data_IF_469446150248
#
_entry.id   IF_469446150248
#
_cell.length_a   1.000
_cell.length_b   1.000
_cell.length_c   1.000
_cell.angle_alpha   90.00
_cell.angle_beta   90.00
_cell.angle_gamma   90.00
#
_symmetry.space_group_name_H-M   'P 1'
#
loop_
_entity.id
_entity.type
_entity.pdbx_description
1 polymer ?
#
# COMPACT_ATOMS: atom_id res chain seq x y z
N UNK A 1 34.28 11.30 -8.23
CA UNK A 1 33.42 10.14 -8.56
C UNK A 1 32.86 9.67 -7.42
N UNK A 2 31.76 9.66 -6.94
CA UNK A 2 31.16 9.42 -5.50
C UNK A 2 31.40 8.13 -5.29
N UNK A 3 31.38 7.70 -3.69
CA UNK A 3 31.32 6.58 -3.43
C UNK A 3 30.37 4.92 -4.60
N UNK A 4 29.11 5.66 -5.08
CA UNK A 4 28.42 4.65 -5.20
C UNK A 4 28.67 4.35 -6.43
N UNK A 5 29.39 5.58 -7.49
CA UNK A 5 30.28 5.69 -8.51
C UNK A 5 31.21 4.24 -9.11
N UNK A 6 32.35 4.60 -7.61
CA UNK A 6 33.21 3.88 -7.27
C UNK A 6 32.61 2.22 -7.14
N UNK A 7 31.51 2.06 -6.43
CA UNK A 7 31.10 0.62 -6.77
C UNK A 7 30.33 -0.05 -7.78
N UNK A 8 29.27 0.92 -8.32
CA UNK A 8 29.19 0.37 -10.01
C UNK A 8 30.18 0.44 -10.18
N UNK A 9 30.94 0.74 -10.49
CA UNK A 9 31.95 1.04 -11.08
C UNK A 9 32.94 -0.61 -11.28
N UNK A 10 33.20 -0.80 -9.83
CA UNK A 10 33.68 -2.37 -9.71
C UNK A 10 32.64 -3.62 -10.13
N UNK A 11 31.28 -3.09 -9.77
CA UNK A 11 30.59 -4.47 -9.62
C UNK A 11 29.94 -4.58 -11.25
N UNK A 12 30.37 -3.87 -12.22
CA UNK A 12 30.23 -4.09 -13.63
C UNK A 12 31.55 -4.84 -14.04
N UNK A 13 32.78 -4.71 -13.01
CA UNK A 13 33.65 -5.72 -13.64
C UNK A 13 33.97 -7.46 -12.51
N UNK A 14 32.90 -7.31 -12.02
CA UNK A 14 32.80 -8.51 -11.17
C UNK A 14 33.27 -8.24 -9.93
N UNK A 15 33.74 -7.88 -9.25
CA UNK A 15 33.93 -7.64 -8.05
C UNK A 15 32.46 -6.96 -7.26
N UNK A 16 32.05 -7.92 -6.13
CA UNK A 16 30.83 -7.43 -5.49
C UNK A 16 31.32 -6.78 -4.34
N UNK A 17 30.72 -5.45 -4.37
CA UNK A 17 30.83 -4.37 -3.50
C UNK A 17 30.16 -3.95 -2.33
N UNK A 18 28.76 -5.15 -2.39
CA UNK A 18 27.68 -5.28 -1.75
C UNK A 18 27.46 -6.61 -1.01
N UNK A 19 28.12 -6.66 0.75
CA UNK A 19 27.77 -7.81 1.21
C UNK A 19 26.30 -7.93 1.74
N UNK A 20 26.18 -9.55 1.11
CA UNK A 20 25.02 -9.97 1.74
C UNK A 20 24.73 -9.95 2.84
N UNK A 21 23.91 -9.10 3.47
CA UNK A 21 23.59 -8.53 4.99
C UNK A 21 22.02 -8.97 5.06
N UNK A 22 21.57 -9.18 6.64
CA UNK A 22 20.63 -9.70 7.09
C UNK A 22 19.81 -8.22 6.87
N UNK A 23 18.42 -8.52 6.27
CA UNK A 23 18.00 -7.45 5.80
C UNK A 23 17.18 -6.44 7.26
N UNK A 24 17.79 -5.04 7.14
CA UNK A 24 17.23 -4.85 8.65
C UNK A 24 15.45 -4.84 8.75
N UNK A 25 15.18 -4.69 9.79
CA UNK A 25 13.88 -4.45 10.48
C UNK A 25 13.45 -3.15 9.79
N UNK A 26 12.19 -3.50 8.66
CA UNK A 26 11.29 -2.50 8.21
C UNK A 26 10.80 -1.71 8.82
N UNK A 27 10.87 -0.03 8.88
CA UNK A 27 10.70 0.96 9.53
C UNK A 27 9.24 1.84 9.53
N UNK A 28 9.18 1.55 7.88
CA UNK A 28 7.89 2.05 7.41
C UNK A 28 7.60 0.68 6.06
N UNK A 29 6.16 0.76 5.95
CA UNK A 29 5.91 0.21 4.97
C UNK A 29 4.87 1.17 3.94
N UNK A 30 5.34 1.47 2.64
CA UNK A 30 4.46 2.15 1.82
C UNK A 30 3.72 1.36 0.73
N UNK A 31 2.25 1.96 0.75
CA UNK A 31 1.48 1.61 -0.44
C UNK A 31 0.59 2.46 -1.14
N UNK A 32 1.44 2.63 -2.65
CA UNK A 32 0.74 4.00 -3.76
C UNK A 32 0.48 3.75 -4.23
N UNK A 33 -0.21 4.51 -5.70
CA UNK A 33 -0.06 4.46 -7.10
C UNK A 33 -0.43 5.84 -7.16
N UNK A 34 0.12 5.86 -8.74
CA UNK A 34 -0.27 7.07 -9.81
C UNK A 34 -1.12 6.17 -10.61
N UNK A 35 -2.18 7.41 -10.67
CA UNK A 35 -3.54 7.12 -11.62
C UNK A 35 -3.19 7.41 -13.05
N UNK A 36 -4.04 7.15 -13.57
CA UNK A 36 -3.82 6.80 -15.46
C UNK A 36 -4.73 8.78 -15.37
N UNK A 37 -4.42 8.61 -16.79
CA UNK A 37 -4.61 9.88 -17.41
C UNK A 37 -4.67 11.05 -16.49
N UNK A 38 -5.73 11.85 -16.23
CA UNK A 38 -5.75 13.07 -16.03
C UNK A 38 -5.22 12.82 -14.33
N UNK A 39 -5.77 11.79 -13.59
CA UNK A 39 -5.62 11.49 -12.63
C UNK A 39 -7.33 11.36 -11.91
N UNK A 40 -7.70 11.71 -10.45
CA UNK A 40 -8.40 11.42 -9.82
C UNK A 40 -9.26 12.66 -9.45
N UNK A 41 -10.44 12.93 -9.69
CA UNK A 41 -11.14 14.08 -8.40
C UNK A 41 -12.21 13.62 -7.98
N UNK A 42 -12.94 12.83 -7.45
CA UNK A 42 -14.03 12.47 -7.05
C UNK A 42 -13.57 12.33 -5.63
N UNK A 43 -14.08 12.41 -4.53
CA UNK A 43 -13.94 11.58 -3.29
C UNK A 43 -13.86 10.42 -3.10
N UNK A 44 -14.98 9.61 -3.69
CA UNK A 44 -15.36 8.52 -3.48
C UNK A 44 -13.98 7.94 -4.28
N UNK A 45 -13.70 7.94 -5.46
CA UNK A 45 -12.41 7.37 -5.93
C UNK A 45 -11.68 7.40 -4.97
N UNK A 46 -11.23 8.50 -4.42
CA UNK A 46 -9.65 8.41 -3.99
C UNK A 46 -9.93 7.68 -2.37
N UNK A 47 -11.08 7.71 -1.90
CA UNK A 47 -11.27 7.44 -0.81
C UNK A 47 -11.32 5.26 -0.70
N UNK A 48 -11.69 5.13 -1.88
CA UNK A 48 -11.65 4.04 -2.36
C UNK A 48 -10.09 3.66 -2.81
N UNK A 49 -9.62 4.11 -2.82
CA UNK A 49 -8.13 4.10 -3.33
C UNK A 49 -7.38 3.92 -1.94
N UNK A 50 -7.13 4.72 -0.91
CA UNK A 50 -6.60 5.24 0.23
C UNK A 50 -7.03 3.60 0.59
N UNK A 51 -8.26 3.52 0.94
CA UNK A 51 -8.81 2.11 1.84
C UNK A 51 -8.36 0.88 1.29
N UNK A 52 -8.43 1.13 0.09
CA UNK A 52 -7.75 -0.56 -0.69
C UNK A 52 -6.11 -0.60 -0.23
N UNK A 53 -5.47 0.64 0.07
CA UNK A 53 -3.98 1.10 0.35
C UNK A 53 -3.69 0.57 2.03
N UNK A 54 -4.19 1.17 2.84
CA UNK A 54 -4.49 0.87 4.27
C UNK A 54 -4.50 -0.50 4.39
N UNK A 55 -5.48 -1.31 3.76
CA UNK A 55 -6.06 -2.88 3.40
C UNK A 55 -4.59 -3.62 2.67
N UNK A 56 -3.70 -2.91 2.52
CA UNK A 56 -2.98 -3.98 1.54
C UNK A 56 -1.86 -3.47 2.88
N UNK A 57 -1.48 -2.05 3.64
CA UNK A 57 -0.56 -2.28 4.50
C UNK A 57 -0.77 -2.97 5.58
N UNK A 58 -2.07 -3.30 6.33
CA UNK A 58 -3.05 -3.93 6.94
C UNK A 58 -1.97 -5.61 6.75
N UNK A 59 -2.49 -6.13 5.78
CA UNK A 59 -2.11 -7.70 5.80
C UNK A 59 -0.66 -7.80 5.93
N UNK A 60 0.55 -6.46 4.74
CA UNK A 60 2.17 -6.55 4.60
C UNK A 60 2.46 -6.39 6.50
N UNK A 61 1.52 -5.98 7.08
CA UNK A 61 2.02 -6.11 8.68
C UNK A 61 1.92 -6.95 9.34
N UNK A 62 0.43 -7.76 9.00
CA UNK A 62 0.27 -9.64 9.60
C UNK A 62 1.20 -10.15 9.19
N UNK A 63 1.47 -10.20 7.66
CA UNK A 63 2.09 -11.35 7.04
C UNK A 63 3.45 -11.23 7.04
N UNK A 64 4.42 -10.23 8.33
CA UNK A 64 5.72 -10.31 9.03
C UNK A 64 5.47 -10.08 10.36
N UNK A 65 4.18 -10.59 10.87
CA UNK A 65 4.18 -10.56 12.51
C UNK A 65 4.51 -9.36 13.33
N UNK A 66 3.92 -8.04 12.73
CA UNK A 66 4.12 -6.71 12.81
C UNK A 66 3.09 -6.11 12.88
N UNK A 67 3.02 -4.65 13.86
CA UNK A 67 2.22 -3.69 14.36
C UNK A 67 2.66 -2.25 13.79
N UNK A 68 1.68 -1.89 14.06
CA UNK A 68 2.54 0.13 13.02
C UNK A 68 1.93 0.85 14.19
N UNK A 69 2.85 1.81 14.71
CA UNK A 69 2.08 2.64 16.01
C UNK A 69 1.38 4.05 15.55
N UNK A 70 1.71 4.12 13.89
CA UNK A 70 1.37 5.74 13.20
C UNK A 70 0.98 5.61 11.33
N UNK A 71 -0.15 5.82 10.86
CA UNK A 71 -0.43 5.67 9.90
C UNK A 71 -0.35 7.30 9.27
N UNK A 72 0.17 7.69 7.94
CA UNK A 72 0.17 8.42 6.86
C UNK A 72 -0.75 8.53 6.06
N UNK A 73 -1.68 9.40 4.90
CA UNK A 73 -1.89 9.04 4.07
C UNK A 73 -1.28 10.76 3.01
N UNK A 74 -1.00 10.32 1.55
CA UNK A 74 -1.06 11.59 1.01
C UNK A 74 -1.64 11.69 -0.42
N UNK A 75 -2.24 12.36 -0.60
CA UNK A 75 -2.63 12.45 -2.18
C UNK A 75 -2.28 13.79 -2.85
N UNK A 76 -1.47 13.86 -4.31
CA UNK A 76 -1.16 14.99 -4.98
C UNK A 76 -1.40 14.84 -5.87
N UNK A 77 -2.08 16.38 -6.67
CA UNK A 77 -2.06 16.41 -8.37
C UNK A 77 -0.43 16.42 -8.71
N UNK A 78 -0.41 16.61 -10.18
CA UNK A 78 0.87 16.32 -11.02
C UNK A 78 1.32 17.76 -10.91
N UNK A 79 2.69 17.65 -10.84
CA UNK A 79 4.07 19.13 -10.30
C UNK A 79 3.81 19.76 -11.80
N UNK A 80 3.76 18.86 -12.67
CA UNK A 80 4.32 18.84 -14.05
C UNK A 80 2.97 19.66 -14.80
N UNK A 81 1.72 19.67 -14.39
CA UNK A 81 0.79 20.06 -15.04
C UNK A 81 0.56 21.78 -14.43
N UNK A 82 1.34 22.68 -14.95
CA UNK A 82 0.99 23.86 -14.57
C UNK A 82 -0.06 24.46 -14.94
N UNK A 83 -0.98 24.19 -15.63
CA UNK A 83 -1.96 24.62 -16.66
C UNK A 83 -3.40 24.05 -15.38
N UNK A 84 -3.30 22.83 -14.32
CA UNK A 84 -3.64 22.82 -13.33
C UNK A 84 -3.92 23.13 -11.90
N UNK A 85 -4.97 23.56 -10.91
CA UNK A 85 -4.49 23.55 -9.77
C UNK A 85 -3.69 22.65 -9.12
N UNK A 86 -2.97 23.41 -8.09
CA UNK A 86 -2.25 22.27 -7.35
C UNK A 86 -3.10 22.04 -6.28
N UNK A 87 -2.77 20.95 -5.75
CA UNK A 87 -3.57 20.12 -4.35
C UNK A 87 -2.36 19.10 -3.73
N UNK A 88 -2.14 19.15 -2.08
CA UNK A 88 -1.71 18.64 -1.53
C UNK A 88 -2.06 17.76 -0.40
N UNK A 89 -2.05 16.78 -0.22
CA UNK A 89 -2.89 16.45 0.85
C UNK A 89 -2.17 15.21 1.56
N UNK A 90 -1.32 15.55 3.01
CA UNK A 90 -0.45 14.36 3.72
C UNK A 90 -0.79 15.05 5.26
N UNK A 91 -1.22 13.63 5.44
CA UNK A 91 -1.44 13.85 7.26
C UNK A 91 -1.80 12.80 7.89
N UNK A 92 -0.66 12.45 9.23
CA UNK A 92 -0.44 11.50 9.74
C UNK A 92 -1.03 11.52 11.16
N UNK A 93 -1.48 10.44 11.24
CA UNK A 93 -2.38 9.69 12.48
C UNK A 93 -1.17 8.72 13.60
N UNK A 94 -1.61 9.10 14.91
CA UNK A 94 -1.29 8.29 15.88
C UNK A 94 -2.25 7.51 15.96
N UNK A 95 -1.77 5.72 16.57
CA UNK A 95 -2.65 4.92 16.40
C UNK A 95 -2.64 4.51 18.61
N UNK A 96 -4.02 4.88 18.68
CA UNK A 96 -3.86 4.65 20.56
C UNK A 96 -3.10 3.24 20.78
N UNK A 97 -3.15 2.23 20.21
CA UNK A 97 -2.62 0.67 20.65
C UNK A 97 -1.78 1.16 19.07
N UNK A 98 -0.76 0.26 18.90
CA UNK A 98 -0.48 -0.37 17.76
C UNK A 98 -1.28 -1.27 17.52
N UNK A 99 -1.55 -1.40 15.81
CA UNK A 99 -2.43 -2.38 15.16
C UNK A 99 -1.57 -2.80 14.27
N UNK A 100 -2.37 -3.82 13.79
CA UNK A 100 -2.85 -4.37 12.20
C UNK A 100 -3.67 -4.75 12.18
N UNK A 101 -4.41 -4.52 12.50
CA UNK A 101 -6.37 -4.25 11.98
C UNK A 101 -6.78 -3.35 11.14
N UNK A 102 -7.19 -4.43 9.78
CA UNK A 102 -7.16 -3.60 8.74
C UNK A 102 -8.62 -2.68 8.55
N UNK A 103 -9.86 -2.98 9.84
CA UNK A 103 -10.47 -2.16 9.94
C UNK A 103 -10.38 -0.46 10.61
N UNK A 104 -9.67 -0.95 11.58
CA UNK A 104 -8.82 0.69 12.17
C UNK A 104 -8.07 0.96 11.01
N UNK A 105 -7.11 0.80 10.44
CA UNK A 105 -6.23 1.19 9.63
C UNK A 105 -7.00 1.93 8.56
N UNK A 106 -8.00 1.05 7.95
CA UNK A 106 -8.66 1.67 7.03
C UNK A 106 -9.69 2.91 7.50
N UNK A 107 -10.21 2.45 8.74
CA UNK A 107 -11.17 3.82 8.82
C UNK A 107 -10.78 4.75 9.33
N UNK A 108 -9.14 4.61 10.19
CA UNK A 108 -8.55 5.88 10.01
C UNK A 108 -8.27 6.32 9.03
N UNK A 109 -7.58 5.41 7.58
CA UNK A 109 -6.87 6.25 6.70
C UNK A 109 -8.21 7.21 6.23
N UNK A 110 -9.58 6.61 5.39
CA UNK A 110 -10.79 7.62 5.14
C UNK A 110 -11.51 8.40 6.15
N UNK A 111 -10.99 8.42 7.48
CA UNK A 111 -11.25 9.80 8.14
C UNK A 111 -11.05 10.85 7.69
N UNK A 112 -9.16 10.79 8.00
CA UNK A 112 -8.27 11.78 7.48
C UNK A 112 -8.40 12.22 6.22
N UNK A 113 -8.70 11.17 5.21
CA UNK A 113 -8.69 12.10 3.95
C UNK A 113 -10.56 12.61 3.80
N UNK A 114 -11.34 12.67 4.05
CA UNK A 114 -12.76 13.59 4.70
C UNK A 114 -12.31 14.49 5.38
N UNK A 115 -11.98 14.40 6.04
CA UNK A 115 -11.31 15.87 7.16
C UNK A 115 -10.43 16.93 6.46
N UNK A 116 -9.63 16.00 5.53
CA UNK A 116 -8.82 17.28 4.73
C UNK A 116 -9.00 17.14 2.66
N UNK A 117 -10.16 16.44 2.62
CA UNK A 117 -10.84 16.52 1.70
C UNK A 117 -11.07 18.13 0.92
N UNK A 118 -10.80 18.60 0.03
CA UNK A 118 -10.98 19.81 -1.00
C UNK A 118 -12.29 19.43 -1.73
N UNK A 119 -13.37 19.90 -1.49
CA UNK A 119 -14.66 19.83 -2.60
C UNK A 119 -13.97 20.94 -3.94
N UNK A 120 -13.12 20.40 -5.00
CA UNK A 120 -12.88 21.62 -5.77
C UNK A 120 -12.73 20.53 -7.17
N UNK A 121 -13.47 20.12 -8.19
CA UNK A 121 -13.61 19.36 -9.35
C UNK A 121 -11.82 19.69 -10.11
N UNK A 122 -12.12 20.99 -10.09
CA UNK A 122 -10.73 20.74 -10.65
C UNK A 122 -9.07 20.42 -10.13
N UNK A 123 -9.40 20.12 -8.53
CA UNK A 123 -8.15 18.84 -8.22
C UNK A 123 -8.10 17.84 -8.88
N UNK A 124 -7.55 17.48 -10.11
CA UNK A 124 -6.83 15.96 -10.06
C UNK A 124 -5.72 15.35 -9.14
N UNK A 125 -6.26 14.46 -8.70
CA UNK A 125 -4.93 13.86 -7.68
C UNK A 125 -4.00 12.60 -8.63
N UNK A 126 -2.95 13.02 -8.67
CA UNK A 126 -2.26 11.78 -10.01
C UNK A 126 -1.90 10.83 -8.73
N UNK A 127 -1.23 11.09 -7.72
CA UNK A 127 -1.19 9.59 -7.19
C UNK A 127 -1.08 9.68 -5.49
N UNK A 128 -1.81 8.61 -5.20
CA UNK A 128 -2.02 8.58 -3.67
C UNK A 128 -1.40 7.28 -2.98
N UNK A 129 -1.37 7.74 -1.70
CA UNK A 129 -0.62 6.33 -1.05
C UNK A 129 -1.12 6.29 0.33
N UNK A 130 -0.69 5.52 1.25
CA UNK A 130 -0.76 5.31 2.63
C UNK A 130 0.86 4.83 3.10
N UNK A 131 1.55 5.41 4.15
CA UNK A 131 2.42 4.92 4.76
C UNK A 131 2.35 4.35 5.97
N UNK A 132 2.80 3.22 6.84
CA UNK A 132 2.07 2.76 8.00
C UNK A 132 3.81 2.99 8.61
N UNK A 133 3.91 3.49 9.64
CA UNK A 133 5.39 3.98 10.51
C UNK A 133 5.58 3.29 11.94
N UNK A 134 6.33 3.26 13.11
CA UNK A 134 6.78 2.55 14.16
C UNK A 134 6.06 1.39 13.86
N UNK A 135 6.83 0.65 13.26
CA UNK A 135 7.03 -1.06 13.14
C UNK A 135 7.62 -1.96 14.17
N UNK A 136 6.77 -2.32 15.08
CA UNK A 136 6.94 -3.64 16.06
C UNK A 136 6.49 -4.81 15.96
N UNK A 137 7.35 -5.39 16.87
CA UNK A 137 6.74 -7.15 16.72
C UNK A 137 5.50 -7.00 17.51
N UNK A 138 4.16 -8.01 16.69
CA UNK A 138 2.72 -7.98 17.51
C UNK A 138 2.50 -8.73 18.80
N UNK A 139 4.13 -9.29 18.98
CA UNK A 139 3.48 -10.39 20.54
C UNK A 139 4.67 -9.11 21.31
N UNK A 140 4.71 -7.53 21.62
CA UNK A 140 5.46 -6.79 22.01
C UNK A 140 4.33 -5.11 22.29
N UNK A 141 3.16 -5.48 22.02
CA UNK A 141 2.38 -4.38 22.25
C UNK A 141 1.80 -4.03 23.29
N UNK A 142 2.22 -2.13 23.65
CA UNK A 142 1.40 -2.44 24.99
C UNK A 142 0.09 -1.63 24.88
N UNK A 143 -0.80 -2.15 25.52
CA UNK A 143 -2.14 -2.10 25.90
C UNK A 143 -2.53 -0.42 26.15
N UNK A 144 -3.67 -0.25 26.09
CA UNK A 144 -4.11 1.03 26.80
C UNK A 144 -5.55 0.74 27.82
N UNK A 145 -5.67 0.99 29.11
CA UNK A 145 -6.32 1.05 29.58
C UNK A 145 -7.72 1.56 29.13
N UNK A 146 -7.96 2.81 28.13
CA UNK A 146 -9.18 3.03 27.42
C UNK A 146 -9.37 2.45 26.42
N UNK A 147 -8.78 1.48 26.11
CA UNK A 147 -9.03 0.77 24.43
C UNK A 147 -10.25 -0.05 24.78
N UNK A 148 -11.17 0.18 23.80
CA UNK A 148 -12.72 0.00 24.17
C UNK A 148 -12.47 -1.45 22.90
N UNK A 149 -11.53 -1.61 22.30
CA UNK A 149 -11.89 -2.73 21.25
C UNK A 149 -11.57 -4.22 21.82
N UNK A 150 -12.06 -5.60 21.04
CA UNK A 150 -12.00 -6.10 21.45
C UNK A 150 -11.27 -7.46 20.53
N UNK A 151 -9.38 -6.94 21.03
CA UNK A 151 -8.33 -7.04 20.17
C UNK A 151 -8.23 -8.57 20.03
N UNK A 152 -8.34 -9.32 20.73
CA UNK A 152 -8.57 -11.12 20.19
C UNK A 152 -9.32 -10.93 19.69
N UNK A 153 -10.96 -10.59 19.27
CA UNK A 153 -11.68 -10.91 18.25
C UNK A 153 -11.35 -10.33 17.27
N UNK A 154 -10.43 -8.92 16.73
CA UNK A 154 -10.42 -8.55 15.54
C UNK A 154 -9.16 -9.26 15.10
N UNK A 155 -8.10 -10.10 15.78
CA UNK A 155 -7.22 -10.89 15.62
C UNK A 155 -7.81 -12.57 14.96
N UNK A 156 -8.89 -12.67 15.14
CA UNK A 156 -9.10 -14.25 14.82
C UNK A 156 -9.97 -14.04 13.27
N UNK A 157 -11.18 -12.11 13.51
CA UNK A 157 -11.84 -12.18 12.38
C UNK A 157 -10.59 -11.80 11.09
N UNK A 158 -9.44 -11.89 11.66
CA UNK A 158 -8.48 -10.72 10.83
C UNK A 158 -7.57 -11.98 9.70
N UNK A 159 -7.33 -12.85 10.78
CA UNK A 159 -6.91 -14.71 10.55
C UNK A 159 -7.87 -15.32 9.84
N UNK A 160 -8.88 -14.92 9.96
CA UNK A 160 -10.33 -16.18 9.45
C UNK A 160 -10.17 -15.10 7.48
N UNK A 161 -10.06 -13.68 7.25
CA UNK A 161 -10.46 -13.51 6.46
C UNK A 161 -9.13 -13.24 5.16
N UNK A 162 -7.97 -13.42 5.86
CA UNK A 162 -6.59 -13.71 5.23
C UNK A 162 -6.01 -15.21 4.68
N UNK A 163 -7.24 -16.05 5.20
CA UNK A 163 -6.69 -17.44 5.08
C UNK A 163 -8.18 -17.25 3.84
N UNK A 164 -9.70 -17.14 3.42
CA UNK A 164 -10.48 -16.91 2.71
C UNK A 164 -9.33 -16.18 1.82
N UNK A 165 -8.79 -15.13 1.69
CA UNK A 165 -8.67 -14.50 0.55
C UNK A 165 -7.25 -15.42 0.20
N UNK A 166 -6.34 -15.64 0.77
CA UNK A 166 -4.81 -16.58 0.23
C UNK A 166 -6.00 -18.07 0.05
N UNK A 167 -6.61 -18.45 0.14
CA UNK A 167 -7.65 -19.49 -0.76
C UNK A 167 -8.15 -19.64 -1.98
N UNK A 168 -8.93 -18.02 -1.87
CA UNK A 168 -9.67 -17.86 -2.73
C UNK A 168 -9.14 -16.88 -4.06
N UNK A 169 -8.23 -16.36 -3.65
CA UNK A 169 -7.37 -15.40 -4.47
C UNK A 169 -7.81 -13.52 -3.51
N UNK A 170 -7.17 -13.33 -3.84
CA UNK A 170 -6.93 -12.12 -3.27
C UNK A 170 -7.76 -11.20 -3.23
N UNK A 171 -8.09 -10.11 -2.02
CA UNK A 171 -9.85 -9.35 -1.59
C UNK A 171 -11.09 -10.01 -2.05
N UNK A 172 -10.83 -11.28 -1.86
CA UNK A 172 -12.58 -12.00 -2.16
C UNK A 172 -13.41 -11.59 -0.68
N UNK A 173 -13.15 -11.09 0.53
CA UNK A 173 -13.82 -10.55 1.42
C UNK A 173 -12.57 -9.35 1.53
N UNK A 174 -13.63 -8.36 1.99
CA UNK A 174 -12.90 -7.06 1.64
C UNK A 174 -13.73 -5.84 2.93
N UNK A 175 -13.56 -4.88 3.12
CA UNK A 175 -14.07 -3.99 4.01
C UNK A 175 -15.13 -3.03 2.84
N UNK A 176 -16.60 -2.62 2.74
CA UNK A 176 -17.48 -2.27 2.16
C UNK A 176 -16.34 -0.80 1.15
N UNK A 177 -16.14 0.06 2.13
CA UNK A 177 -15.01 1.41 1.53
C UNK A 177 -14.38 0.73 0.46
N UNK A 178 -13.78 0.07 0.63
CA UNK A 178 -13.15 -0.69 -0.80
C UNK A 178 -13.45 -0.76 -2.48
N UNK A 179 -14.40 -0.81 -2.38
CA UNK A 179 -15.53 -0.61 -3.43
C UNK A 179 -15.61 -1.93 -4.50
N UNK A 180 -15.93 -2.41 -5.32
CA UNK A 180 -15.63 -3.17 -6.39
C UNK A 180 -15.03 -3.08 -7.72
N UNK A 181 -15.49 -1.66 -8.23
CA UNK A 181 -14.95 -0.83 -9.41
C UNK A 181 -13.70 -0.47 -8.83
N UNK A 182 -12.54 -1.26 -9.97
CA UNK A 182 -11.16 -0.72 -10.03
C UNK A 182 -11.02 0.36 -10.95
N UNK A 183 -12.10 1.75 -11.33
CA UNK A 183 -11.36 2.31 -12.37
C UNK A 183 -10.30 2.96 -12.52
N UNK A 184 -9.59 3.29 -10.92
CA UNK A 184 -8.32 3.54 -10.75
C UNK A 184 -7.32 2.81 -11.12
N UNK A 185 -7.49 1.79 -11.34
CA UNK A 185 -5.98 0.84 -11.72
C UNK A 185 -5.60 1.32 -12.93
N UNK A 186 -4.58 0.99 -13.38
CA UNK A 186 -3.94 0.89 -14.81
C UNK A 186 -4.49 -0.05 -15.42
N UNK A 187 -4.86 0.40 -16.95
CA UNK A 187 -5.59 -0.55 -17.60
C UNK A 187 -4.22 -1.22 -18.14
N UNK A 188 -4.11 -2.53 -18.67
CA UNK A 188 -3.18 -3.51 -18.70
C UNK A 188 -3.49 -4.33 -20.09
N UNK A 189 -3.40 -3.28 -21.40
CA UNK A 189 -3.87 -3.68 -22.76
C UNK A 189 -2.84 -4.26 -23.43
N UNK A 190 -1.35 -4.10 -23.09
CA UNK A 190 -0.28 -4.18 -23.88
C UNK A 190 0.43 -4.74 -23.04
N UNK A 191 0.60 -6.01 -21.92
CA UNK A 191 1.21 -6.92 -21.64
C UNK A 191 2.23 -7.70 -22.61
N UNK A 192 3.19 -8.15 -22.35
CA UNK A 192 4.12 -9.28 -23.09
C UNK A 192 3.83 -10.71 -22.32
N UNK A 193 3.90 -11.48 -22.65
CA UNK A 193 3.81 -12.99 -22.47
C UNK A 193 4.54 -13.10 -21.22
N UNK A 194 4.19 -13.81 -20.40
CA UNK A 194 4.45 -13.93 -19.27
C UNK A 194 5.59 -15.22 -18.87
N UNK A 195 6.01 -15.46 -19.72
CA UNK A 195 6.59 -17.15 -20.26
C UNK A 195 7.21 -17.27 -18.94
N UNK A 196 7.81 -16.84 -17.68
CA UNK A 196 8.36 -18.34 -16.80
C UNK A 196 6.95 -17.63 -15.37
N UNK A 197 5.78 -16.91 -15.27
CA UNK A 197 4.74 -16.93 -14.16
C UNK A 197 3.67 -17.53 -14.31
N UNK A 198 4.00 -17.97 -16.00
CA UNK A 198 1.97 -18.00 -16.52
C UNK A 198 1.83 -19.16 -17.43
N UNK A 199 1.53 -20.30 -17.11
CA UNK A 199 2.24 -21.66 -17.51
C UNK A 199 1.64 -21.60 -18.69
N UNK A 200 0.12 -20.77 -19.15
CA UNK A 200 -0.25 -20.84 -20.25
C UNK A 200 0.49 -20.13 -21.58
N UNK A 201 1.49 -19.84 -21.13
CA UNK A 201 2.18 -18.19 -22.06
C UNK A 201 3.30 -19.25 -22.70
N UNK A 202 3.60 -20.71 -22.07
CA UNK A 202 4.93 -20.99 -22.70
C UNK A 202 5.01 -21.07 -23.73
N UNK A 203 6.17 -20.90 -24.58
CA UNK A 203 6.42 -21.46 -25.64
C UNK A 203 6.44 -22.77 -26.20
N UNK A 204 5.08 -23.09 -26.91
CA UNK A 204 5.22 -24.79 -27.11
C UNK A 204 5.63 -24.81 -28.33
N UNK A 205 6.86 -25.17 -28.71
CA UNK A 205 7.82 -26.07 -30.02
C UNK A 205 7.00 -27.25 -30.28
N UNK A 206 6.63 -27.02 -31.45
CA UNK A 206 5.98 -28.59 -32.40
C UNK A 206 7.59 -28.74 -32.96
N UNK A 207 8.28 -30.03 -32.74
CA UNK A 207 8.61 -30.87 -33.68
C UNK A 207 8.62 -31.62 -34.33
N UNK A 208 9.10 -31.10 -35.77
CA UNK A 208 8.07 -32.31 -36.94
C UNK A 208 9.33 -33.35 -36.68
#
# INVERSE_FOLDING_TARGET
>A
MTVTGVRTWKELRGESCISIEELPHKKSICTSRSFADQGLNKLADVEETIANFAAQCSRKLREQHTVCNSITIFAHTSRFREDLPQSYIYQTANLTVPSNDHQELVSMAVKMLRANWREDDRFFYKKAGVIVWGISRDNAIQTNLFDTLNREKQAALAKAIDAINRKNGHNKIRVAVQGDEKGWQLKKEYISKQYTTNLDDVIVLKVK
#
